data_IF_097399116696
#
_entry.id   IF_097399116696
#
_cell.length_a   1.000
_cell.length_b   1.000
_cell.length_c   1.000
_cell.angle_alpha   90.00
_cell.angle_beta   90.00
_cell.angle_gamma   90.00
#
_symmetry.space_group_name_H-M   'P 1'
#
loop_
_entity.id
_entity.type
_entity.pdbx_description
1 polymer ?
#
# COMPACT_ATOMS: atom_id res chain seq x y z
N UNK A 1 -16.87 30.72 -11.43
CA UNK A 1 -16.98 29.69 -10.95
C UNK A 1 -15.85 28.47 -11.40
N UNK A 2 -15.03 27.85 -10.92
CA UNK A 2 -13.83 27.40 -11.73
C UNK A 2 -14.72 25.51 -11.19
N UNK A 3 -14.39 25.65 -12.72
CA UNK A 3 -15.40 24.01 -12.84
C UNK A 3 -13.67 22.90 -13.02
N UNK A 4 -12.23 23.34 -12.70
CA UNK A 4 -11.29 22.93 -12.79
C UNK A 4 -10.43 22.39 -11.52
N UNK A 5 -10.61 22.41 -10.55
CA UNK A 5 -9.87 21.84 -9.40
C UNK A 5 -9.73 20.09 -9.25
N UNK A 6 -8.30 19.98 -10.55
CA UNK A 6 -7.62 18.74 -10.00
C UNK A 6 -7.90 18.20 -8.93
N UNK A 7 -8.88 16.86 -8.60
CA UNK A 7 -8.64 16.51 -7.36
C UNK A 7 -7.41 15.26 -7.13
N UNK A 8 -7.18 15.68 -5.96
CA UNK A 8 -5.85 14.95 -5.42
C UNK A 8 -6.13 14.07 -4.67
N UNK A 9 -6.01 12.62 -4.80
CA UNK A 9 -5.67 11.83 -3.56
C UNK A 9 -4.50 11.58 -2.65
N UNK A 10 -4.68 11.27 -1.64
CA UNK A 10 -3.30 11.23 -0.78
C UNK A 10 -2.99 10.29 -0.55
N UNK A 11 -1.85 9.45 -0.99
CA UNK A 11 -1.74 8.11 -0.25
C UNK A 11 -1.01 8.21 0.75
N UNK A 12 -1.50 7.98 2.34
CA UNK A 12 -0.61 8.42 3.51
C UNK A 12 0.16 7.72 3.92
N UNK A 13 0.59 6.43 3.03
CA UNK A 13 1.52 5.70 3.97
C UNK A 13 3.21 5.67 3.19
N UNK A 14 2.60 5.79 1.70
CA UNK A 14 3.85 6.56 1.02
C UNK A 14 4.07 7.90 1.05
N UNK A 15 3.29 8.93 1.74
CA UNK A 15 3.44 10.45 1.94
C UNK A 15 3.66 10.69 0.16
N UNK A 16 2.70 11.08 -0.34
CA UNK A 16 2.50 10.95 -1.74
C UNK A 16 1.32 11.64 -2.31
N UNK A 17 1.23 12.53 -3.19
CA UNK A 17 -0.13 13.09 -3.88
C UNK A 17 -0.32 12.88 -5.16
N UNK A 18 -1.66 11.91 -5.87
CA UNK A 18 -1.48 11.34 -6.87
C UNK A 18 -2.70 12.34 -7.44
N UNK A 19 -3.00 13.07 -9.13
CA UNK A 19 -3.86 13.31 -9.33
C UNK A 19 -4.52 12.64 -10.20
N UNK A 20 -6.21 12.84 -9.40
CA UNK A 20 -7.33 11.51 -10.05
C UNK A 20 -7.93 12.39 -11.17
N UNK A 21 -8.67 11.61 -12.29
CA UNK A 21 -8.85 11.87 -13.13
C UNK A 21 -10.79 12.36 -12.88
N UNK A 22 -11.30 13.15 -13.55
CA UNK A 22 -12.15 13.99 -13.27
C UNK A 22 -13.48 13.05 -12.52
N UNK A 23 -13.74 12.08 -13.01
CA UNK A 23 -14.68 10.83 -12.64
C UNK A 23 -14.19 9.71 -11.78
N UNK A 24 -12.78 10.10 -10.98
CA UNK A 24 -12.16 8.92 -10.36
C UNK A 24 -12.76 9.25 -8.77
N UNK A 25 -13.12 8.20 -7.53
CA UNK A 25 -12.95 8.92 -6.65
C UNK A 25 -12.02 7.90 -5.77
N UNK A 26 -11.39 8.12 -4.82
CA UNK A 26 -10.75 7.22 -3.94
C UNK A 26 -10.97 7.87 -2.44
N UNK A 27 -10.95 6.37 -1.71
CA UNK A 27 -11.26 6.48 -0.52
C UNK A 27 -10.30 5.42 0.21
N UNK A 28 -9.59 6.17 0.93
CA UNK A 28 -9.17 5.38 2.25
C UNK A 28 -9.75 5.10 3.41
N UNK A 29 -10.35 3.96 3.41
CA UNK A 29 -11.55 3.37 4.78
C UNK A 29 -10.41 3.24 6.01
N UNK A 30 -8.95 3.03 5.89
CA UNK A 30 -8.23 2.62 7.41
C UNK A 30 -8.58 1.52 7.92
N UNK A 31 -9.47 1.07 7.99
CA UNK A 31 -9.75 0.37 9.51
C UNK A 31 -11.10 -0.81 8.46
N UNK A 32 -10.70 -1.51 8.42
CA UNK A 32 -12.05 -2.41 7.98
C UNK A 32 -13.19 -2.56 10.06
N UNK A 33 -13.60 -1.41 10.18
CA UNK A 33 -14.93 -1.47 10.84
C UNK A 33 -16.32 -2.21 10.63
N UNK A 34 -17.04 -2.59 11.38
CA UNK A 34 -18.70 -2.65 10.96
C UNK A 34 -20.10 -1.70 10.35
N UNK A 35 -19.26 -1.47 8.57
CA UNK A 35 -19.93 -0.32 8.06
C UNK A 35 -20.45 -1.06 7.05
N UNK A 36 -21.99 -0.66 7.51
CA UNK A 36 -23.32 -1.69 6.52
C UNK A 36 -23.34 -1.25 4.73
N UNK A 37 -22.24 -0.11 4.69
CA UNK A 37 -21.98 0.95 3.17
C UNK A 37 -21.15 -0.52 2.00
N UNK A 38 -20.19 -0.92 2.81
CA UNK A 38 -19.32 -2.10 1.90
C UNK A 38 -19.92 -3.38 2.07
N UNK A 39 -20.83 -4.07 2.97
CA UNK A 39 -21.55 -5.34 2.91
C UNK A 39 -22.14 -5.52 1.93
N UNK A 40 -22.45 -4.95 0.85
CA UNK A 40 -22.85 -5.46 -0.82
C UNK A 40 -21.84 -5.94 -1.83
N UNK A 41 -20.69 -4.75 -1.74
CA UNK A 41 -19.56 -5.09 -2.84
C UNK A 41 -18.53 -6.18 -1.27
N UNK A 42 -18.63 -6.13 -0.63
CA UNK A 42 -17.86 -7.25 -0.05
C UNK A 42 -17.83 -8.45 0.21
N UNK A 43 -19.15 -9.53 0.00
CA UNK A 43 -19.62 -10.37 -0.43
C UNK A 43 -18.74 -11.61 -1.56
N UNK A 44 -17.68 -10.33 -1.92
CA UNK A 44 -16.77 -11.41 -2.91
C UNK A 44 -15.49 -10.90 -2.66
N UNK A 45 -15.15 -10.06 -1.98
CA UNK A 45 -14.15 -9.76 -0.65
C UNK A 45 -13.85 -10.95 0.13
N UNK A 46 -14.95 -10.97 0.60
CA UNK A 46 -15.07 -11.70 2.11
C UNK A 46 -14.33 -13.35 1.97
N UNK A 47 -14.09 -14.15 0.29
CA UNK A 47 -13.61 -14.89 0.17
C UNK A 47 -12.34 -15.31 0.53
N UNK A 48 -11.38 -13.98 0.61
CA UNK A 48 -9.52 -13.33 0.54
C UNK A 48 -9.50 -12.93 1.47
N UNK A 49 -9.98 -13.10 2.70
CA UNK A 49 -9.52 -12.81 3.97
C UNK A 49 -7.79 -12.75 3.94
N UNK A 50 -7.43 -11.77 3.30
CA UNK A 50 -5.84 -11.48 3.69
C UNK A 50 -5.74 -9.89 4.61
N UNK A 51 -4.49 -9.63 5.42
CA UNK A 51 -5.22 -8.67 6.36
C UNK A 51 -4.64 -7.29 5.89
N UNK A 52 -4.66 -7.11 3.87
CA UNK A 52 -5.47 -5.84 3.45
C UNK A 52 -6.12 -5.97 2.06
N UNK A 53 -6.61 -4.68 1.70
CA UNK A 53 -6.93 -5.12 -0.20
C UNK A 53 -7.13 -3.99 -0.33
N UNK A 54 -6.79 -3.71 -1.83
CA UNK A 54 -7.43 -2.94 -2.85
C UNK A 54 -8.80 -3.05 -3.85
N UNK A 55 -9.19 -2.45 -3.99
CA UNK A 55 -10.66 -2.61 -4.62
C UNK A 55 -10.73 -1.70 -5.77
N UNK A 56 -11.33 -1.83 -7.18
CA UNK A 56 -11.21 -1.08 -8.10
C UNK A 56 -12.34 -1.71 -8.97
N UNK A 57 -14.01 -0.26 -8.57
CA UNK A 57 -14.95 -1.04 -9.12
C UNK A 57 -14.61 0.08 -10.37
N UNK A 58 -14.83 -0.78 -11.81
CA UNK A 58 -15.15 0.25 -12.80
C UNK A 58 -16.75 0.50 -13.22
N UNK A 59 -17.67 1.67 -13.01
CA UNK A 59 -19.12 1.73 -13.41
C UNK A 59 -18.84 2.53 -14.56
N UNK A 60 -19.43 2.99 -15.91
CA UNK A 60 -20.39 3.86 -16.79
C UNK A 60 -19.32 5.14 -16.99
N UNK A 61 -19.70 5.99 -16.04
CA UNK A 61 -19.63 6.84 -15.92
C UNK A 61 -18.52 7.17 -14.72
N UNK A 62 -18.19 6.41 -13.61
CA UNK A 62 -17.14 6.54 -12.70
C UNK A 62 -15.88 5.37 -12.11
N UNK A 63 -15.26 5.39 -11.20
CA UNK A 63 -13.88 4.62 -11.27
C UNK A 63 -14.18 4.85 -9.35
N UNK A 64 -14.04 3.67 -8.97
CA UNK A 64 -14.05 3.83 -7.89
C UNK A 64 -12.75 3.14 -7.22
N UNK A 65 -12.26 3.79 -5.98
CA UNK A 65 -11.06 2.84 -5.46
C UNK A 65 -11.11 2.92 -3.94
N UNK A 66 -10.80 1.61 -3.48
CA UNK A 66 -11.16 2.03 -2.08
C UNK A 66 -9.87 0.93 -1.26
N UNK A 67 -9.34 1.70 -0.38
CA UNK A 67 -7.92 0.64 0.22
C UNK A 67 -8.34 0.42 1.45
N UNK A 68 -8.19 -0.48 2.21
CA UNK A 68 -8.17 -1.14 3.46
C UNK A 68 -7.61 -1.67 4.45
N UNK A 69 -7.25 -2.31 5.49
CA UNK A 69 -6.49 -2.88 6.47
C UNK A 69 -7.18 -3.82 7.19
N UNK A 70 -7.27 -4.75 8.12
CA UNK A 70 -7.80 -5.21 8.94
C UNK A 70 -7.34 -6.02 10.39
N UNK A 71 -8.33 -5.44 11.62
CA UNK A 71 -7.78 -5.48 12.45
C UNK A 71 -7.52 -6.64 12.99
N UNK A 72 -6.36 -7.56 12.75
CA UNK A 72 -6.29 -8.69 13.37
C UNK A 72 -4.65 -8.97 13.79
N UNK A 73 -3.83 -8.26 14.85
CA UNK A 73 -2.69 -8.98 15.32
C UNK A 73 -2.42 -7.94 16.56
N UNK A 74 -1.46 -8.20 17.26
CA UNK A 74 -1.45 -7.50 18.90
C UNK A 74 0.18 -7.67 18.87
N UNK A 75 0.90 -5.92 18.87
CA UNK A 75 2.12 -5.68 18.81
C UNK A 75 2.54 -5.38 17.15
N UNK A 76 3.32 -4.00 17.47
CA UNK A 76 3.46 -3.79 15.88
C UNK A 76 2.30 -3.31 14.37
N UNK A 77 1.13 -2.74 15.73
CA UNK A 77 -0.13 -2.78 14.84
C UNK A 77 0.51 -1.68 14.11
N UNK A 78 0.66 -0.50 14.07
CA UNK A 78 1.09 0.65 12.98
C UNK A 78 1.94 0.75 12.47
N UNK A 79 2.92 -0.12 12.70
CA UNK A 79 3.87 -0.70 11.40
C UNK A 79 3.45 -1.42 10.24
N UNK A 80 2.42 -2.75 10.96
CA UNK A 80 1.65 -3.74 10.14
C UNK A 80 0.58 -2.53 9.04
N UNK A 81 -0.18 -2.15 9.84
CA UNK A 81 -0.78 -1.37 9.25
C UNK A 81 -0.41 -0.50 8.09
N UNK A 82 0.93 0.17 8.07
CA UNK A 82 1.61 1.00 7.06
C UNK A 82 2.44 0.23 6.13
N UNK A 83 2.94 -0.88 6.38
CA UNK A 83 3.41 -2.48 5.60
C UNK A 83 2.14 -2.69 4.33
N UNK A 84 0.76 -2.60 5.04
CA UNK A 84 -0.44 -3.34 4.03
C UNK A 84 -0.82 -2.19 3.87
N UNK A 85 -1.25 -0.91 4.55
CA UNK A 85 -1.08 0.07 3.27
C UNK A 85 -0.54 0.84 2.47
N UNK A 86 0.86 0.44 2.29
CA UNK A 86 1.95 0.95 1.68
C UNK A 86 1.90 -0.02 0.08
N UNK A 87 1.45 -1.13 1.00
CA UNK A 87 1.57 -2.28 -0.58
C UNK A 87 0.34 -1.98 -0.81
N UNK A 88 -0.73 -1.62 -0.41
CA UNK A 88 -2.09 -1.34 -1.90
C UNK A 88 -2.28 -0.52 -1.93
N UNK A 89 -1.31 0.94 -2.07
CA UNK A 89 -1.56 2.28 -2.85
C UNK A 89 -0.42 1.99 -3.14
N UNK A 90 0.70 1.49 -4.02
CA UNK A 90 1.37 0.65 -4.93
C UNK A 90 0.99 0.19 -5.42
N UNK A 91 -0.39 -0.70 -5.24
CA UNK A 91 -0.96 -1.21 -6.44
C UNK A 91 -1.84 -0.82 -7.15
N UNK A 92 -2.16 0.45 -6.20
CA UNK A 92 -3.40 1.52 -6.76
C UNK A 92 -1.98 2.64 -7.68
N UNK A 93 -0.97 2.58 -7.48
CA UNK A 93 -0.39 3.33 -8.60
C UNK A 93 0.21 2.47 -9.63
N UNK A 94 0.29 0.84 -10.13
CA UNK A 94 1.05 0.20 -10.90
C UNK A 94 -0.29 0.61 -11.57
N UNK A 95 -1.71 0.06 -10.88
CA UNK A 95 -3.25 -0.26 -11.91
C UNK A 95 -3.19 0.97 -12.40
N UNK A 96 -2.89 2.36 -11.92
CA UNK A 96 -2.70 3.75 -12.83
C UNK A 96 -2.10 4.55 -14.09
N UNK A 97 -0.87 3.41 -13.56
CA UNK A 97 0.31 4.00 -14.21
C UNK A 97 1.26 5.10 -13.59
N UNK A 98 1.22 5.05 -12.60
CA UNK A 98 1.48 6.09 -12.12
C UNK A 98 2.75 5.95 -10.99
N UNK A 99 3.88 4.75 -10.84
CA UNK A 99 4.31 4.38 -9.84
C UNK A 99 6.10 5.42 -10.38
N UNK A 100 6.15 5.69 -11.68
CA UNK A 100 7.08 7.18 -11.34
C UNK A 100 6.52 7.96 -10.72
N UNK A 101 6.29 7.91 -10.01
CA UNK A 101 6.04 9.12 -8.55
C UNK A 101 6.47 8.63 -7.57
N UNK A 102 6.20 7.73 -7.29
CA UNK A 102 7.26 6.49 -6.49
C UNK A 102 8.19 6.38 -6.37
N UNK A 103 8.45 6.25 -8.15
CA UNK A 103 9.96 5.86 -7.99
C UNK A 103 10.93 7.58 -7.67
N UNK A 104 9.91 8.27 -7.91
CA UNK A 104 11.03 9.59 -8.40
C UNK A 104 11.03 9.92 -6.46
N UNK A 105 10.12 9.97 -5.18
CA UNK A 105 9.69 9.81 -4.01
C UNK A 105 10.79 9.19 -3.31
N UNK A 106 10.88 8.02 -3.96
CA UNK A 106 12.05 7.04 -3.50
C UNK A 106 13.29 7.40 -3.94
N UNK A 107 13.81 8.34 -5.12
CA UNK A 107 15.23 8.84 -5.94
C UNK A 107 15.33 9.69 -4.43
N UNK A 108 14.56 10.46 -3.88
CA UNK A 108 14.67 11.86 -3.19
C UNK A 108 15.32 11.11 -2.26
N UNK A 109 14.74 10.22 -1.77
CA UNK A 109 15.46 9.54 -0.16
C UNK A 109 16.72 8.51 -0.52
N UNK A 110 17.15 8.07 -1.64
CA UNK A 110 18.06 8.01 -1.88
C UNK A 110 18.33 6.35 -2.51
N UNK A 111 16.95 6.02 -2.85
CA UNK A 111 16.86 4.77 -3.30
C UNK A 111 16.44 5.17 -4.40
N UNK A 112 17.73 4.15 -5.70
CA UNK A 112 17.14 4.56 -7.22
C UNK A 112 16.87 2.77 -7.99
N UNK A 113 15.23 2.53 -7.34
CA UNK A 113 15.06 1.70 -8.31
C UNK A 113 13.71 2.17 -9.12
N UNK A 114 13.69 1.30 -10.19
CA UNK A 114 13.24 1.51 -11.84
C UNK A 114 12.17 0.16 -11.01
N UNK A 115 10.84 0.60 -10.89
CA UNK A 115 9.63 -0.19 -10.88
C UNK A 115 9.84 -0.68 -12.47
N UNK A 116 9.69 -0.51 -13.21
CA UNK A 116 9.42 -0.91 -14.84
C UNK A 116 10.42 -2.25 -14.88
N UNK A 117 11.43 -2.36 -14.40
CA UNK A 117 12.46 -3.61 -14.52
C UNK A 117 11.70 -4.72 -13.56
N UNK A 118 10.97 -4.60 -12.78
CA UNK A 118 10.44 -5.79 -11.86
C UNK A 118 8.66 -6.17 -12.59
N UNK A 119 8.72 -7.10 -13.06
CA UNK A 119 7.86 -7.77 -13.60
C UNK A 119 7.01 -8.14 -12.48
N UNK A 120 7.16 -9.02 -11.66
CA UNK A 120 6.06 -9.02 -10.66
C UNK A 120 5.14 -8.17 -9.71
N UNK A 121 4.03 -7.58 -9.57
CA UNK A 121 3.36 -6.57 -8.99
C UNK A 121 3.33 -7.05 -7.50
N UNK A 122 3.25 -8.06 -7.08
CA UNK A 122 3.73 -8.23 -6.03
C UNK A 122 5.27 -7.83 -5.24
N UNK A 123 6.19 -7.93 -6.35
CA UNK A 123 7.34 -7.33 -5.50
C UNK A 123 7.25 -6.32 -5.54
N UNK A 124 6.80 -5.26 -6.72
CA UNK A 124 6.91 -3.91 -6.55
C UNK A 124 5.83 -3.17 -5.41
N UNK A 125 4.90 -3.77 -4.82
CA UNK A 125 4.46 -3.79 -3.79
C UNK A 125 4.28 -3.60 -2.55
N UNK A 126 5.64 -4.78 -2.27
CA UNK A 126 6.43 -5.18 -0.83
C UNK A 126 7.59 -4.14 -1.44
N UNK A 127 7.93 -3.75 -2.52
CA UNK A 127 9.23 -2.30 -2.47
C UNK A 127 8.36 -1.26 -1.77
N UNK A 128 7.35 -1.15 -1.96
CA UNK A 128 6.56 -0.22 -1.70
C UNK A 128 6.27 0.12 0.01
N UNK A 129 5.90 -1.21 0.36
CA UNK A 129 5.72 -1.10 1.98
C UNK A 129 7.46 -0.96 2.34
N UNK A 130 8.41 -1.57 2.00
CA UNK A 130 9.27 -1.59 2.33
C UNK A 130 9.79 0.17 2.81
N UNK A 131 9.78 0.97 1.43
CA UNK A 131 9.82 2.43 1.51
C UNK A 131 9.51 2.48 2.62
N UNK A 132 7.96 2.43 2.98
CA UNK A 132 7.18 3.72 4.04
C UNK A 132 7.91 3.10 5.18
N UNK A 133 8.00 1.59 5.42
CA UNK A 133 8.61 1.57 6.76
C UNK A 133 9.74 2.01 6.95
N UNK A 134 10.94 1.92 6.06
CA UNK A 134 11.94 2.71 6.37
C UNK A 134 11.98 4.04 6.11
N UNK A 135 11.11 5.02 5.69
CA UNK A 135 11.41 6.25 5.15
C UNK A 135 10.80 6.68 7.19
N UNK A 136 9.96 6.00 7.49
CA UNK A 136 9.18 6.18 8.56
C UNK A 136 10.50 5.68 10.10
N UNK A 137 11.28 5.15 9.80
CA UNK A 137 11.93 4.52 10.87
C UNK A 137 11.37 2.93 11.45
N UNK A 138 10.21 2.43 10.89
CA UNK A 138 9.40 1.58 11.30
C UNK A 138 10.52 0.39 11.47
N UNK A 139 11.27 -0.02 11.06
CA UNK A 139 11.99 -1.58 10.64
C UNK A 139 12.81 -1.79 12.25
N UNK A 140 12.86 -3.22 12.46
CA UNK A 140 13.53 -3.31 13.74
C UNK A 140 14.58 -4.26 13.31
N UNK A 141 15.39 -4.79 14.14
CA UNK A 141 16.37 -6.17 14.26
C UNK A 141 14.97 -7.18 14.32
N UNK A 142 15.21 -8.44 13.92
CA UNK A 142 14.47 -9.53 14.18
C UNK A 142 14.08 -10.42 15.92
N UNK A 143 15.09 -9.90 16.49
CA UNK A 143 15.56 -9.81 18.13
C UNK A 143 14.75 -8.38 19.22
N UNK A 144 14.41 -7.87 18.32
CA UNK A 144 13.44 -6.34 18.83
C UNK A 144 12.17 -6.37 18.68
N UNK A 145 11.55 -6.33 20.16
CA UNK A 145 10.33 -6.61 20.25
C UNK A 145 9.92 -4.78 20.49
N UNK A 146 9.25 -3.95 19.87
CA UNK A 146 9.04 -2.81 19.78
C UNK A 146 7.72 -2.35 19.46
N UNK A 147 6.83 -2.16 19.49
CA UNK A 147 5.02 -1.79 20.00
C UNK A 147 4.68 -0.71 18.58
N UNK A 148 6.01 -0.38 18.00
CA UNK A 148 5.67 0.63 17.05
C UNK A 148 6.39 0.44 15.88
N UNK A 149 7.59 -0.25 15.69
CA UNK A 149 8.61 -0.96 14.96
C UNK A 149 8.42 -2.40 14.72
N UNK A 150 8.46 -3.48 13.38
CA UNK A 150 8.07 -4.13 12.77
C UNK A 150 9.63 -4.78 12.38
N UNK A 151 10.35 -6.45 12.62
CA UNK A 151 11.02 -6.75 12.35
C UNK A 151 10.83 -7.09 10.77
N UNK A 152 11.79 -7.55 9.97
CA UNK A 152 11.56 -7.98 8.46
C UNK A 152 11.25 -9.30 8.65
N UNK A 153 11.64 -10.18 9.13
CA UNK A 153 10.94 -11.47 9.70
C UNK A 153 9.63 -11.66 10.30
N UNK A 154 9.10 -10.98 10.93
CA UNK A 154 7.75 -10.70 11.38
C UNK A 154 7.00 -10.36 10.17
N UNK A 155 7.51 -9.19 9.40
CA UNK A 155 6.34 -9.19 8.48
C UNK A 155 6.70 -10.26 7.17
N UNK A 156 7.38 -11.22 7.23
CA UNK A 156 7.61 -11.78 6.12
C UNK A 156 6.72 -13.10 6.84
N UNK A 157 6.26 -13.19 7.92
CA UNK A 157 5.52 -14.01 8.44
C UNK A 157 3.95 -13.56 8.24
N UNK A 158 3.74 -12.36 8.47
CA UNK A 158 2.06 -12.15 8.14
C UNK A 158 2.47 -12.14 6.43
N UNK A 159 3.10 -11.74 5.79
CA UNK A 159 2.44 -11.64 4.33
C UNK A 159 2.93 -13.19 3.90
N UNK A 160 3.21 -13.85 4.34
CA UNK A 160 3.17 -15.53 3.81
C UNK A 160 3.82 -15.44 2.20
N UNK A 161 4.66 -14.33 1.91
CA UNK A 161 4.41 -14.07 0.39
C UNK A 161 6.04 -14.00 0.37
N UNK A 162 6.63 -15.15 -0.61
CA UNK A 162 7.39 -15.36 -1.50
C UNK A 162 8.42 -14.54 -1.83
N UNK A 163 7.31 -12.96 -2.41
CA UNK A 163 7.97 -12.22 -2.99
C UNK A 163 8.22 -10.67 -2.04
N UNK A 164 8.35 -11.07 -0.96
CA UNK A 164 8.83 -10.13 -0.30
C UNK A 164 10.48 -10.44 -0.09
N UNK A 165 11.02 -11.76 -0.18
CA UNK A 165 12.31 -11.66 -0.23
C UNK A 165 13.35 -10.99 -1.79
N UNK A 166 12.65 -11.32 -2.27
CA UNK A 166 12.90 -10.64 -4.02
C UNK A 166 12.81 -9.04 -3.72
N UNK A 167 11.75 -8.32 -3.34
CA UNK A 167 11.41 -7.21 -2.79
C UNK A 167 12.80 -6.35 -1.72
N UNK A 168 13.11 -7.14 -1.02
CA UNK A 168 14.00 -6.89 0.01
C UNK A 168 15.40 -7.09 -0.58
N UNK A 169 15.81 -8.33 -1.58
CA UNK A 169 17.39 -8.04 -2.41
C UNK A 169 17.58 -6.93 -3.32
N UNK A 170 16.02 -6.32 -3.65
CA UNK A 170 16.32 -5.24 -4.68
C UNK A 170 16.33 -3.90 -3.80
N UNK A 171 15.57 -3.80 -2.77
CA UNK A 171 15.31 -2.59 -2.06
C UNK A 171 16.49 -1.93 -0.74
N UNK A 172 16.98 -3.61 -0.26
CA UNK A 172 18.81 -3.34 0.60
C UNK A 172 19.51 -3.52 -0.05
N UNK A 173 19.68 -4.25 -1.57
CA UNK A 173 20.80 -4.57 -2.26
C UNK A 173 21.64 -5.54 -1.66
N UNK A 174 20.85 -7.00 -0.79
CA UNK A 174 21.46 -7.58 -0.15
C UNK A 174 20.79 -9.01 -0.62
#
# INVERSE_FOLDING_TARGET
MNLFRKKKAKLESLDIYVTLKRFDFYFDYGLIGEDHFLNSYIEEIDKQKKDGFFLHVKLPLFNFYLIGCSKNAVGGWKSLETAIRAHEETHFLDRYGKLGILEKRMKNKGKNISFHSIEDREVRANIGCLYALDVQGRICEDNEVDEDRISLGSLRKFTQDYSLDEAMEIYFGR
#
